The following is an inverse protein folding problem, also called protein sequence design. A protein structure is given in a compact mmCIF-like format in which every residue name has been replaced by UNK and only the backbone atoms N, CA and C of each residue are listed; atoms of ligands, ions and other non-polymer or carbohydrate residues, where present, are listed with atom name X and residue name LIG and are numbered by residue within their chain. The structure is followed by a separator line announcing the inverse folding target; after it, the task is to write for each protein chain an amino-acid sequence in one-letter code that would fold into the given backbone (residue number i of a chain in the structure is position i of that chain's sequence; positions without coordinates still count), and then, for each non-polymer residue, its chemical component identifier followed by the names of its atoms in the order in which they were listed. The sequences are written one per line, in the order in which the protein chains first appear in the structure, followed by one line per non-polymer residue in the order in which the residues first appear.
data_IF_558465259876
#
_entry.id   IF_558465259876
#
_cell.length_a   1.000
_cell.length_b   1.000
_cell.length_c   1.000
_cell.angle_alpha   90.00
_cell.angle_beta   90.00
_cell.angle_gamma   90.00
#
_symmetry.space_group_name_H-M   'P 1'
#
loop_
_entity.id
_entity.type
_entity.pdbx_description
1 polymer ?
#
# COMPACT_ATOMS: atom_id res chain seq x y z
N UNK A 1 -17.21 1.42 -3.97
CA UNK A 1 -16.78 3.23 -3.33
C UNK A 1 -15.03 3.55 -2.90
N UNK A 2 -14.24 2.56 -2.91
CA UNK A 2 -13.01 2.62 -2.31
C UNK A 2 -11.78 2.90 -4.03
N UNK A 3 -12.64 2.10 -4.80
CA UNK A 3 -11.54 1.71 -6.14
C UNK A 3 -11.08 0.48 -5.88
N UNK A 4 -11.65 -0.37 -4.86
CA UNK A 4 -10.60 -1.41 -4.72
C UNK A 4 -11.57 -2.78 -5.15
N UNK A 5 -11.63 -3.92 -5.44
CA UNK A 5 -11.74 -5.31 -5.61
C UNK A 5 -11.39 -6.44 -4.44
N UNK A 6 -12.10 -7.26 -3.56
CA UNK A 6 -11.38 -7.93 -2.93
C UNK A 6 -12.16 -7.47 -1.70
N UNK A 7 -11.77 -8.93 -0.88
CA UNK A 7 -11.89 -8.56 0.67
C UNK A 7 -11.02 -8.34 1.70
N UNK A 8 -9.60 -8.46 1.52
CA UNK A 8 -8.60 -8.06 2.12
C UNK A 8 -8.43 -6.09 1.60
N UNK A 9 -8.44 -5.98 0.72
CA UNK A 9 -8.45 -4.67 0.13
C UNK A 9 -9.22 -3.43 0.50
N UNK A 10 -10.47 -4.26 0.87
CA UNK A 10 -11.64 -3.28 1.71
C UNK A 10 -11.21 -3.33 2.88
N UNK A 11 -10.69 -4.79 3.56
CA UNK A 11 -10.50 -4.28 5.01
C UNK A 11 -9.33 -3.91 5.53
N UNK A 12 -8.44 -3.78 4.68
CA UNK A 12 -6.94 -2.43 4.79
C UNK A 12 -7.72 -1.49 4.53
N UNK A 13 -8.20 -1.18 3.63
CA UNK A 13 -9.07 0.31 3.42
C UNK A 13 -9.65 1.20 4.45
N UNK A 14 -10.42 -0.26 5.15
CA UNK A 14 -11.32 0.30 6.46
C UNK A 14 -10.21 0.61 7.30
N UNK A 15 -9.65 -0.26 7.78
CA UNK A 15 -8.50 -0.28 8.64
C UNK A 15 -7.75 1.19 8.42
N UNK A 16 -7.39 1.42 7.38
CA UNK A 16 -6.25 2.79 6.78
C UNK A 16 -7.56 3.77 7.55
N UNK A 17 -8.81 3.97 6.95
CA UNK A 17 -10.03 4.85 7.36
C UNK A 17 -10.25 4.61 8.85
N UNK A 18 -10.55 3.55 9.61
CA UNK A 18 -10.47 3.63 11.29
C UNK A 18 -9.34 4.24 11.91
N UNK A 19 -7.63 3.81 11.62
CA UNK A 19 -6.93 4.50 12.23
C UNK A 19 -6.94 6.45 11.74
N UNK A 20 -6.91 7.06 10.74
CA UNK A 20 -6.89 7.85 10.68
C UNK A 20 -8.12 9.13 11.29
N UNK A 21 -9.17 8.22 11.36
CA UNK A 21 -10.44 8.81 12.07
C UNK A 21 -9.93 8.79 13.29
N UNK A 22 -9.69 7.97 14.28
CA UNK A 22 -9.13 8.30 15.45
C UNK A 22 -7.82 9.30 15.90
N UNK A 23 -7.37 9.22 14.83
CA UNK A 23 -6.15 9.73 14.88
C UNK A 23 -6.52 11.44 14.85
N UNK A 24 -6.94 11.83 14.11
CA UNK A 24 -8.02 13.17 13.84
C UNK A 24 -8.71 13.46 14.87
N UNK A 25 -9.56 12.96 15.14
CA UNK A 25 -10.54 12.97 16.73
C UNK A 25 -9.66 13.62 17.85
N UNK A 26 -8.41 12.80 17.58
CA UNK A 26 -7.73 13.21 18.71
C UNK A 26 -6.37 14.11 18.64
N UNK A 27 -6.70 14.70 17.55
CA UNK A 27 -6.16 15.97 16.67
C UNK A 27 -4.48 15.91 16.70
N UNK A 28 -4.25 14.65 16.54
CA UNK A 28 -3.17 13.88 16.12
C UNK A 28 -2.93 13.61 14.15
N UNK A 29 -1.35 13.54 14.09
CA UNK A 29 -1.43 13.65 12.53
C UNK A 29 -2.00 12.53 12.34
N UNK A 30 -2.39 12.40 10.82
CA UNK A 30 -2.91 11.13 9.82
C UNK A 30 -1.26 10.14 9.93
N UNK A 31 -1.46 8.84 9.96
CA UNK A 31 -0.81 7.76 9.85
C UNK A 31 -0.94 7.17 7.87
N UNK A 32 0.28 7.67 7.52
CA UNK A 32 0.31 7.74 5.68
C UNK A 32 1.47 6.23 5.77
N UNK A 33 0.90 5.12 5.30
CA UNK A 33 1.35 3.78 5.14
C UNK A 33 2.41 4.14 3.84
N UNK A 34 3.78 3.28 4.26
CA UNK A 34 4.66 3.96 3.10
C UNK A 34 4.35 3.21 1.87
N UNK A 35 4.68 3.42 0.48
CA UNK A 35 4.16 2.61 -0.48
C UNK A 35 4.86 1.46 -1.30
N UNK A 36 6.12 1.74 -0.24
CA UNK A 36 6.70 -0.11 -0.31
C UNK A 36 6.13 -1.00 -0.05
N UNK A 37 5.14 -0.95 0.76
CA UNK A 37 3.60 -1.91 1.65
C UNK A 37 2.93 -2.26 0.23
N UNK A 38 1.75 -3.31 0.34
CA UNK A 38 0.65 -3.45 -0.29
C UNK A 38 -0.22 -2.35 0.17
N UNK A 39 0.01 -2.10 1.29
CA UNK A 39 -1.69 -1.29 2.03
C UNK A 39 -0.90 0.26 1.46
N UNK A 40 0.55 0.75 1.72
CA UNK A 40 0.40 2.20 0.94
C UNK A 40 0.36 2.43 -0.11
N UNK A 41 1.09 1.45 -0.98
CA UNK A 41 0.61 1.48 -2.56
C UNK A 41 -0.64 1.36 -3.53
N UNK A 42 -1.68 0.57 -2.58
CA UNK A 42 -3.15 0.82 -3.20
C UNK A 42 -3.69 2.41 -2.37
N UNK A 43 -2.89 2.67 -1.59
CA UNK A 43 -3.82 4.14 -0.81
C UNK A 43 -3.65 5.04 -2.31
N UNK A 44 -2.06 4.99 -2.67
CA UNK A 44 -1.42 5.94 -3.85
C UNK A 44 -2.02 5.52 -4.83
N UNK A 45 -1.99 4.10 -5.37
CA UNK A 45 -2.67 4.27 -6.79
C UNK A 45 -4.36 4.49 -7.00
N UNK A 46 -4.77 4.94 -5.66
CA UNK A 46 -6.38 4.96 -5.69
C UNK A 46 -6.23 6.89 -5.77
N UNK A 47 -5.34 7.47 -5.35
CA UNK A 47 -5.24 9.01 -5.48
C UNK A 47 -4.29 9.17 -6.45
N UNK A 48 -3.36 8.35 -7.01
CA UNK A 48 -2.49 9.14 -7.94
C UNK A 48 -3.01 8.55 -9.43
N UNK A 49 -3.79 7.44 -9.64
CA UNK A 49 -4.34 7.06 -11.04
C UNK A 49 -4.75 7.94 -11.67
N UNK A 50 -5.10 8.33 -13.42
CA UNK A 50 -5.93 8.84 -14.17
C UNK A 50 -7.01 8.74 -14.01
N UNK A 51 -7.47 9.66 -13.37
CA UNK A 51 -8.97 9.44 -13.22
C UNK A 51 -9.73 9.32 -14.38
N UNK A 52 -9.21 9.45 -15.68
CA UNK A 52 -10.12 9.00 -16.50
C UNK A 52 -10.18 7.11 -17.38
N UNK A 53 -8.81 6.98 -16.49
CA UNK A 53 -8.41 5.65 -16.84
C UNK A 53 -8.47 4.78 -15.81
N UNK A 54 -8.92 5.50 -14.79
CA UNK A 54 -8.93 4.32 -13.29
C UNK A 54 -9.98 2.76 -13.45
N UNK A 55 -9.15 2.27 -13.18
CA UNK A 55 -10.27 0.92 -12.96
C UNK A 55 -9.63 0.44 -12.16
N UNK A 56 -10.60 -0.07 -11.04
CA UNK A 56 -10.64 -0.72 -9.67
C UNK A 56 -9.66 -1.88 -10.17
N UNK A 57 -8.85 -2.52 -9.00
CA UNK A 57 -8.33 -3.63 -8.90
C UNK A 57 -7.60 -4.14 -7.53
N UNK A 58 -7.55 -5.50 -7.70
CA UNK A 58 -7.02 -5.79 -6.75
C UNK A 58 -5.80 -5.35 -6.35
N UNK A 59 -4.77 -5.52 -5.09
CA UNK A 59 -3.46 -5.53 -4.81
C UNK A 59 -2.43 -6.62 -5.69
N UNK A 60 -1.65 -5.69 -6.06
CA UNK A 60 -0.63 -6.62 -6.68
C UNK A 60 0.67 -6.12 -6.90
N UNK A 61 1.42 -7.07 -7.40
CA UNK A 61 3.35 -6.00 -7.09
C UNK A 61 3.73 -5.76 -8.12
N UNK A 62 2.42 -4.82 -9.01
CA UNK A 62 2.80 -3.47 -10.07
C UNK A 62 2.82 -2.59 -9.60
N UNK A 63 2.04 -2.40 -8.65
CA UNK A 63 1.22 -1.01 -8.11
C UNK A 63 2.69 -1.13 -6.78
N UNK A 64 3.09 -2.14 -6.41
CA UNK A 64 3.84 -1.63 -5.16
C UNK A 64 5.20 -1.22 -5.45
N UNK A 65 6.00 -0.10 -5.26
CA UNK A 65 7.26 0.75 -5.02
C UNK A 65 8.30 -0.90 -5.57
N UNK A 66 8.75 -0.30 -6.74
CA UNK A 66 10.20 -1.52 -7.33
C UNK A 66 11.09 -1.51 -5.90
N UNK A 67 11.70 -2.22 -6.22
CA UNK A 67 13.31 -2.41 -5.36
C UNK A 67 14.09 -1.58 -6.28
N UNK A 68 15.19 -0.81 -5.75
CA UNK A 68 16.36 0.20 -5.91
C UNK A 68 17.92 -0.87 -6.55
N UNK A 69 18.27 -0.43 -7.77
CA UNK A 69 19.48 -0.93 -8.16
C UNK A 69 19.03 -2.07 -8.92
N UNK A 70 20.40 -2.92 -9.44
CA UNK A 70 20.16 -3.93 -10.51
C UNK A 70 18.24 -4.50 -10.52
N UNK A 71 18.21 -4.64 -11.70
CA UNK A 71 16.60 -5.52 -11.97
C UNK A 71 16.81 -6.71 -11.39
N UNK A 72 16.10 -7.60 -10.69
CA UNK A 72 16.61 -9.08 -10.41
C UNK A 72 15.43 -9.71 -11.88
N UNK A 73 16.24 -10.52 -12.54
CA UNK A 73 15.69 -10.80 -13.91
C UNK A 73 14.68 -12.03 -12.96
N UNK A 74 14.67 -12.86 -12.65
CA UNK A 74 14.10 -13.87 -11.62
C UNK A 74 13.16 -13.12 -10.95
N UNK A 75 11.66 -13.62 -11.60
CA UNK A 75 10.56 -12.50 -11.30
C UNK A 75 9.96 -13.30 -9.40
N UNK A 76 9.97 -14.53 -9.09
CA UNK A 76 9.92 -15.53 -7.99
C UNK A 76 10.62 -14.44 -7.32
N UNK A 77 12.00 -14.12 -7.21
CA UNK A 77 12.74 -13.87 -6.67
C UNK A 77 12.87 -12.49 -6.17
N UNK A 78 12.67 -11.79 -7.47
CA UNK A 78 12.36 -10.61 -7.26
C UNK A 78 10.70 -10.40 -6.30
N UNK A 79 9.72 -11.03 -6.72
CA UNK A 79 8.74 -10.62 -5.34
C UNK A 79 8.90 -11.23 -4.16
N UNK A 80 9.48 -11.94 -3.89
CA UNK A 80 10.36 -12.56 -2.76
C UNK A 80 10.46 -11.13 -2.03
N UNK A 81 11.92 -10.70 -2.82
CA UNK A 81 12.54 -9.15 -2.48
C UNK A 81 11.59 -8.44 -1.89
N UNK A 82 10.92 -7.80 -3.21
CA UNK A 82 9.83 -6.85 -3.07
C UNK A 82 9.04 -7.51 -1.29
N UNK A 83 8.77 -8.53 -1.50
CA UNK A 83 7.83 -8.70 -0.13
C UNK A 83 8.33 -8.72 1.19
N UNK A 84 9.48 -9.04 1.35
CA UNK A 84 10.62 -9.14 2.88
C UNK A 84 10.97 -8.02 2.94
N UNK A 85 11.35 -6.89 1.44
CA UNK A 85 11.41 -5.54 2.07
C UNK A 85 10.02 -4.79 2.66
N UNK A 86 8.35 -4.75 1.78
CA UNK A 86 7.63 -4.45 2.29
C UNK A 86 7.13 -4.75 3.68
N UNK A 87 7.49 -6.12 4.12
CA UNK A 87 7.02 -6.52 5.50
C UNK A 87 7.93 -5.98 6.47
N UNK A 88 9.72 -5.23 5.97
CA UNK A 88 10.14 -4.53 6.99
C UNK A 88 10.09 -3.33 7.26
N UNK A 89 9.52 -2.45 6.08
CA UNK A 89 9.14 -1.34 6.27
C UNK A 89 7.63 -1.02 7.14
N UNK A 90 6.74 -2.08 6.86
CA UNK A 90 5.65 -1.72 7.86
C UNK A 90 5.49 -2.20 9.02
N UNK A 91 6.88 -3.16 9.27
CA UNK A 91 6.98 -3.50 10.72
C UNK A 91 7.37 -2.09 11.94
N UNK A 92 8.53 -1.42 10.40
CA UNK A 92 9.09 -0.43 10.95
C UNK A 92 8.26 1.08 11.50
N UNK A 93 7.47 1.48 10.45
CA UNK A 93 6.16 2.00 10.21
C UNK A 93 5.43 1.75 11.81
N UNK A 94 4.60 0.33 12.14
CA UNK A 94 3.85 0.22 13.09
C UNK A 94 4.84 0.87 14.74
N UNK A 95 6.16 0.49 14.76
CA UNK A 95 6.84 1.01 15.54
C UNK A 95 6.96 2.44 16.13
N UNK A 96 6.24 3.43 15.16
CA UNK A 96 6.73 4.88 15.50
C UNK A 96 4.99 5.34 15.96
#
# INVERSE_FOLDING_TARGET
MTGVEGYVESAASGLVAGINAARLFKGESEAIFPETTAIGSLAHYITHADSKHFQPMNVNFGIIKELEGERIRDKKARYEKIAERALSDLEEFLTV
#
